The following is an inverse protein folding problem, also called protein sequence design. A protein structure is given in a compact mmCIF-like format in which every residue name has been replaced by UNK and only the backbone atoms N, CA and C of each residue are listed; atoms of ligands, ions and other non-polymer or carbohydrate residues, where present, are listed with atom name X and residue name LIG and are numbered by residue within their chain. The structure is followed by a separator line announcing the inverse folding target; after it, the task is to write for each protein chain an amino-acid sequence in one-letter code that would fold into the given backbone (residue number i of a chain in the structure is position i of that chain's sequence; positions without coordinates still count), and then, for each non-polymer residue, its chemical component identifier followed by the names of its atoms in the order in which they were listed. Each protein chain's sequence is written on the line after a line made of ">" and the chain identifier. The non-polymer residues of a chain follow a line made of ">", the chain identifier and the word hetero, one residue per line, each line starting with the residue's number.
data_IF_408869507732
#
_entry.id   IF_408869507732
#
_cell.length_a   1.000
_cell.length_b   1.000
_cell.length_c   1.000
_cell.angle_alpha   90.00
_cell.angle_beta   90.00
_cell.angle_gamma   90.00
#
_symmetry.space_group_name_H-M   'P 1'
#
loop_
_entity.id
_entity.type
_entity.pdbx_description
1 polymer ?
#
# COMPACT_ATOMS: atom_id res chain seq x y z
N UNK A 1 19.32 15.60 -13.50
CA UNK A 1 20.25 15.84 -12.47
C UNK A 1 19.76 14.30 -11.37
N UNK A 2 20.02 13.20 -11.38
CA UNK A 2 19.78 12.21 -10.08
C UNK A 2 20.14 12.19 -9.62
N UNK A 3 19.64 12.24 -8.67
CA UNK A 3 20.07 12.19 -7.00
C UNK A 3 20.71 11.05 -6.72
N UNK A 4 21.95 10.58 -7.10
CA UNK A 4 22.64 9.50 -6.65
C UNK A 4 23.08 9.92 -4.94
N UNK A 5 21.88 9.33 -4.35
CA UNK A 5 22.01 9.40 -3.01
C UNK A 5 21.15 8.09 -2.49
N UNK A 6 21.76 6.50 -2.16
CA UNK A 6 21.44 5.60 -1.79
C UNK A 6 20.51 5.58 -0.86
N UNK A 7 19.79 4.93 0.06
CA UNK A 7 19.28 5.07 1.39
C UNK A 7 20.31 4.91 2.38
N UNK A 8 20.47 6.04 2.77
CA UNK A 8 21.75 6.31 4.10
C UNK A 8 21.76 4.85 5.09
N UNK A 9 22.43 4.43 4.91
CA UNK A 9 22.82 3.33 5.74
C UNK A 9 22.33 3.12 7.11
N UNK A 10 21.37 2.39 7.53
CA UNK A 10 20.97 1.76 8.57
C UNK A 10 19.59 1.81 9.21
N UNK A 11 18.96 0.52 8.71
CA UNK A 11 17.36 0.51 9.91
C UNK A 11 16.71 1.51 9.61
N UNK A 12 16.36 2.48 9.71
CA UNK A 12 15.07 3.33 9.44
C UNK A 12 14.67 3.75 8.20
N UNK A 13 13.51 3.43 7.90
CA UNK A 13 12.82 3.87 6.81
C UNK A 13 12.58 5.14 6.71
N UNK A 14 13.04 6.15 6.41
CA UNK A 14 12.93 8.08 6.66
C UNK A 14 11.55 7.87 5.91
N UNK A 15 10.57 8.18 6.59
CA UNK A 15 9.16 8.48 6.23
C UNK A 15 9.22 9.94 5.04
N UNK A 16 10.45 10.85 5.47
CA UNK A 16 9.91 11.90 4.16
C UNK A 16 10.88 11.47 3.12
N UNK A 17 11.64 10.72 3.02
CA UNK A 17 12.04 10.23 2.07
C UNK A 17 11.63 9.29 0.60
N UNK A 18 10.49 8.55 1.84
CA UNK A 18 9.60 7.23 1.03
C UNK A 18 8.54 8.83 0.27
N UNK A 19 8.18 9.48 1.42
CA UNK A 19 7.38 10.56 0.43
C UNK A 19 7.80 11.95 -0.52
N UNK A 20 8.98 12.45 -0.02
CA UNK A 20 9.74 12.77 -1.52
C UNK A 20 9.78 12.18 -2.64
N UNK A 21 10.29 10.73 -2.86
CA UNK A 21 10.03 9.38 -4.19
C UNK A 21 8.84 9.39 -4.58
N UNK A 22 8.07 9.23 -3.46
CA UNK A 22 6.44 8.98 -4.25
C UNK A 22 6.05 10.46 -4.64
N UNK A 23 5.90 11.71 -4.42
CA UNK A 23 5.83 12.75 -5.07
C UNK A 23 6.64 13.20 -6.46
N UNK A 24 7.94 12.48 -6.62
CA UNK A 24 8.95 12.53 -7.54
C UNK A 24 8.58 11.90 -8.70
N UNK A 25 8.12 10.67 -8.08
CA UNK A 25 7.04 9.57 -9.15
C UNK A 25 6.08 10.13 -9.58
N UNK A 26 4.77 10.45 -9.02
CA UNK A 26 3.67 10.89 -8.85
C UNK A 26 3.07 12.19 -9.27
N UNK A 27 4.38 12.97 -9.36
CA UNK A 27 4.30 14.44 -10.16
C UNK A 27 3.23 14.51 -11.73
N UNK A 28 3.16 13.88 -12.11
CA UNK A 28 2.32 13.85 -13.17
C UNK A 28 1.04 14.53 -13.41
N UNK A 29 0.53 15.38 -14.40
CA UNK A 29 -0.98 15.68 -14.22
C UNK A 29 -2.26 14.73 -14.66
N UNK A 30 -1.64 13.46 -15.03
CA UNK A 30 -2.66 12.38 -15.29
C UNK A 30 -2.47 11.71 -14.07
N UNK A 31 -1.57 11.53 -12.81
CA UNK A 31 -1.72 11.05 -12.01
C UNK A 31 -2.21 11.95 -10.77
N UNK A 32 -2.99 13.06 -10.45
CA UNK A 32 -3.13 13.50 -9.52
C UNK A 32 -4.20 13.16 -8.56
N UNK A 33 -4.73 12.26 -9.28
CA UNK A 33 -6.10 11.18 -8.48
C UNK A 33 -5.08 10.29 -7.64
N UNK A 34 -3.94 9.94 -8.31
CA UNK A 34 -3.53 8.98 -7.71
C UNK A 34 -2.38 9.74 -6.28
N UNK A 35 -2.20 10.90 -6.27
CA UNK A 35 -1.37 11.53 -5.62
C UNK A 35 -2.44 12.19 -4.53
N UNK A 36 -3.15 12.33 -4.92
CA UNK A 36 -4.52 12.72 -3.58
C UNK A 36 -4.66 11.08 -2.49
N UNK A 37 -4.74 10.29 -3.60
CA UNK A 37 -4.65 8.82 -2.82
C UNK A 37 -3.68 8.83 -2.05
N UNK A 38 -2.30 8.40 -2.42
CA UNK A 38 -1.58 8.07 -1.78
C UNK A 38 -0.91 8.93 -0.16
N UNK A 39 -1.59 10.24 -0.58
CA UNK A 39 -1.23 11.21 0.48
C UNK A 39 -2.36 10.88 1.53
N UNK A 40 -3.23 10.72 1.21
CA UNK A 40 -4.72 10.00 2.45
C UNK A 40 -4.09 8.58 2.70
N UNK A 41 -3.69 7.74 2.30
CA UNK A 41 -3.53 6.32 2.72
C UNK A 41 -2.54 6.34 3.82
N UNK A 42 -0.93 7.37 3.17
CA UNK A 42 -0.02 7.52 3.92
C UNK A 42 -0.48 7.69 5.48
N UNK A 43 -1.63 9.23 5.30
CA UNK A 43 -2.10 9.91 6.67
C UNK A 43 -2.83 8.69 7.28
N UNK A 44 -3.74 7.85 6.84
CA UNK A 44 -4.13 6.57 7.06
C UNK A 44 -3.62 5.95 7.82
N UNK A 45 -2.22 5.59 7.08
CA UNK A 45 -1.43 4.47 8.07
C UNK A 45 -0.57 4.85 9.35
N UNK A 46 -0.54 6.31 9.42
CA UNK A 46 0.25 7.24 10.62
C UNK A 46 -0.84 7.26 11.64
N UNK A 47 -2.12 7.20 11.51
CA UNK A 47 -3.25 7.22 12.37
C UNK A 47 -3.41 5.37 13.07
N UNK A 48 -3.46 4.55 12.25
CA UNK A 48 -3.79 3.21 12.40
C UNK A 48 -2.26 2.57 13.11
N UNK A 49 -0.93 2.89 12.64
CA UNK A 49 0.40 2.96 13.24
C UNK A 49 -0.19 3.25 14.59
N UNK A 50 -0.36 4.33 15.16
CA UNK A 50 -1.18 4.82 16.40
C UNK A 50 -1.91 4.14 17.34
N UNK A 51 -3.21 3.60 16.44
CA UNK A 51 -4.62 2.95 16.98
C UNK A 51 -4.11 1.88 17.40
N UNK A 52 -2.58 1.43 16.52
CA UNK A 52 -2.22 -0.28 17.05
C UNK A 52 -1.36 -0.94 17.42
N UNK A 53 -0.70 0.60 17.88
CA UNK A 53 0.55 0.77 19.08
C UNK A 53 1.37 0.12 18.60
N UNK A 54 1.76 -0.11 17.53
CA UNK A 54 3.14 -0.27 16.37
C UNK A 54 4.54 0.15 17.66
N UNK A 55 5.17 -0.33 17.78
CA UNK A 55 6.99 0.36 17.60
C UNK A 55 7.15 1.08 16.65
N UNK A 56 8.08 2.01 16.97
CA UNK A 56 8.85 2.79 15.87
C UNK A 56 9.12 2.45 14.38
N UNK A 57 9.87 1.33 14.69
CA UNK A 57 10.22 0.78 13.32
C UNK A 57 9.17 0.32 12.59
N UNK A 58 8.34 -0.37 13.13
CA UNK A 58 7.06 -1.36 12.61
C UNK A 58 6.37 -0.01 12.00
N UNK A 59 6.26 1.01 12.63
CA UNK A 59 5.30 2.71 12.48
C UNK A 59 5.83 3.15 11.05
N UNK A 60 7.15 3.24 11.11
CA UNK A 60 7.45 4.22 9.85
C UNK A 60 7.82 3.02 8.65
N UNK A 61 7.73 1.45 8.82
CA UNK A 61 7.80 0.81 7.09
C UNK A 61 6.43 0.74 6.97
N UNK A 62 5.15 0.74 8.09
CA UNK A 62 4.01 0.97 7.62
C UNK A 62 3.83 2.20 6.69
N UNK A 63 4.10 4.01 7.23
CA UNK A 63 4.20 4.70 6.50
C UNK A 63 4.77 4.93 5.46
N UNK A 64 6.16 4.29 5.43
CA UNK A 64 6.94 4.37 4.20
C UNK A 64 6.26 3.66 3.11
N UNK A 65 5.88 2.44 3.15
CA UNK A 65 5.24 1.56 2.46
C UNK A 65 3.52 1.90 1.61
N UNK A 66 3.02 2.88 2.95
CA UNK A 66 1.87 3.59 2.45
C UNK A 66 2.23 4.54 1.35
N UNK A 67 3.17 5.39 1.40
CA UNK A 67 3.69 6.70 0.55
C UNK A 67 3.73 6.00 -0.49
N UNK A 68 4.56 4.78 -0.83
CA UNK A 68 5.45 3.81 -1.77
C UNK A 68 4.26 3.54 -2.57
N UNK A 69 3.24 2.48 -2.11
CA UNK A 69 2.68 1.08 -2.66
C UNK A 69 2.13 1.51 -4.04
N UNK A 70 1.82 2.92 -4.52
CA UNK A 70 1.25 2.76 -5.84
C UNK A 70 2.58 3.77 -7.05
N UNK A 71 3.49 3.77 -6.20
CA UNK A 71 4.66 4.31 -7.35
C UNK A 71 4.70 3.49 -8.52
N UNK A 72 4.63 2.70 -8.75
CA UNK A 72 4.73 2.15 -9.80
C UNK A 72 3.44 1.89 -10.67
N UNK A 73 2.69 3.18 -10.78
CA UNK A 73 1.66 3.77 -11.78
C UNK A 73 2.80 4.83 -12.65
N UNK A 74 4.01 5.33 -11.54
CA UNK A 74 4.36 6.40 -12.29
C UNK A 74 5.24 5.94 -14.04
N UNK A 75 5.11 6.35 -15.20
CA UNK A 75 4.96 6.28 -16.35
C UNK A 75 6.71 6.04 -16.33
N UNK A 76 7.52 6.27 -15.73
CA UNK A 76 9.06 6.39 -15.47
C UNK A 76 9.63 5.23 -15.17
N UNK A 77 8.45 4.11 -14.54
CA UNK A 77 8.78 2.84 -14.31
C UNK A 77 7.85 2.06 -14.54
N UNK A 78 6.55 2.36 -14.77
CA UNK A 78 5.38 1.20 -15.51
C UNK A 78 5.62 0.42 -16.37
N UNK A 79 5.64 -1.00 -15.82
CA UNK A 79 5.82 -1.97 -17.06
C UNK A 79 4.29 -3.18 -17.05
N UNK A 80 4.01 -2.51 -16.58
CA UNK A 80 2.24 -3.22 -16.66
C UNK A 80 1.86 -3.82 -15.71
N UNK A 81 2.59 -3.82 -14.42
CA UNK A 81 2.02 -4.50 -13.02
C UNK A 81 2.64 -3.72 -11.77
N UNK A 82 1.86 -2.56 -11.96
CA UNK A 82 2.07 -1.66 -10.94
C UNK A 82 3.03 -2.41 -9.40
N UNK A 83 2.42 -3.26 -8.75
CA UNK A 83 2.94 -3.46 -7.60
C UNK A 83 4.57 -4.07 -7.80
N UNK A 84 4.55 -4.82 -8.17
CA UNK A 84 6.18 -5.26 -8.74
C UNK A 84 6.53 -4.19 -9.44
N UNK A 85 6.34 -3.46 -10.47
CA UNK A 85 7.21 -2.35 -11.31
C UNK A 85 7.54 -1.62 -9.76
N UNK A 86 6.99 -1.09 -9.10
CA UNK A 86 6.83 -0.26 -7.62
C UNK A 86 8.11 -1.13 -6.86
N UNK A 87 7.95 -2.16 -6.68
CA UNK A 87 8.53 -3.05 -5.80
C UNK A 87 10.27 -3.00 -6.35
N UNK A 88 10.19 -3.31 -7.91
CA UNK A 88 11.61 -3.76 -8.47
C UNK A 88 12.66 -2.31 -8.02
N UNK A 89 11.73 -1.33 -8.61
CA UNK A 89 12.33 0.34 -8.45
C UNK A 89 13.06 0.82 -7.04
N UNK A 90 12.22 0.24 -6.37
CA UNK A 90 12.27 0.65 -4.76
C UNK A 90 13.51 -0.10 -4.42
N UNK A 91 13.64 -0.99 -4.48
CA UNK A 91 14.92 -2.57 -4.32
C UNK A 91 15.96 -1.38 -5.28
N UNK A 92 15.95 -1.61 -6.25
CA UNK A 92 17.35 -1.00 -7.20
C UNK A 92 17.81 0.29 -6.36
N UNK A 93 17.27 1.01 -6.07
CA UNK A 93 17.37 2.64 -5.28
C UNK A 93 17.37 2.21 -3.70
N UNK A 94 17.46 0.76 -2.95
CA UNK A 94 18.17 0.45 -1.51
C UNK A 94 17.00 0.72 -0.65
N UNK A 95 16.11 0.75 -1.40
CA UNK A 95 14.92 0.50 0.08
C UNK A 95 14.85 -0.82 0.63
N UNK A 96 14.27 -0.78 1.63
CA UNK A 96 14.17 -2.00 2.72
C UNK A 96 13.77 -2.98 2.33
N UNK A 97 13.70 -4.27 2.15
CA UNK A 97 13.48 -5.34 1.55
C UNK A 97 11.89 -5.54 2.44
N UNK A 98 11.70 -5.63 3.53
CA UNK A 98 10.29 -5.03 3.98
C UNK A 98 9.43 -4.47 3.12
N UNK A 99 9.50 -2.71 2.87
CA UNK A 99 8.81 -1.84 2.04
C UNK A 99 9.12 -1.98 0.86
N UNK A 100 9.52 -3.09 0.00
CA UNK A 100 9.93 -3.52 -1.10
C UNK A 100 8.70 -5.03 -1.38
N UNK A 101 8.90 -5.79 -0.51
CA UNK A 101 7.65 -6.60 -0.05
C UNK A 101 6.03 -6.11 -0.08
N UNK A 102 6.06 -5.35 1.32
CA UNK A 102 4.74 -4.28 1.41
C UNK A 102 3.99 -3.84 0.20
N UNK A 103 5.05 -2.89 -0.62
CA UNK A 103 4.45 -2.53 -1.95
C UNK A 103 4.16 -3.67 -2.53
N UNK A 104 4.97 -4.47 -3.18
CA UNK A 104 4.70 -5.82 -3.80
C UNK A 104 3.11 -6.05 -3.54
N UNK A 105 2.96 -6.58 -2.53
CA UNK A 105 1.85 -7.53 -2.10
C UNK A 105 0.65 -6.60 -1.51
N UNK A 106 0.43 -5.39 -1.40
CA UNK A 106 -0.63 -4.60 -0.84
C UNK A 106 -1.81 -4.77 -1.56
N UNK A 107 -2.95 -4.98 -1.31
CA UNK A 107 -4.08 -4.68 -1.32
C UNK A 107 -5.00 -5.94 -2.42
N UNK A 108 -4.21 -7.44 -2.21
CA UNK A 108 -5.05 -8.16 -2.99
C UNK A 108 -3.92 -8.06 -4.51
N UNK A 109 -3.10 -7.73 -4.35
CA UNK A 109 -2.15 -7.78 -5.44
C UNK A 109 -1.33 -8.97 -6.36
N UNK A 110 -1.96 -10.21 -5.09
CA UNK A 110 -1.68 -11.30 -5.61
C UNK A 110 -2.85 -12.02 -6.45
N UNK A 111 -4.25 -11.77 -6.21
CA UNK A 111 -4.94 -11.82 -7.25
C UNK A 111 -5.02 -11.09 -8.48
N UNK A 112 -4.58 -9.94 -8.00
CA UNK A 112 -4.79 -9.40 -9.51
C UNK A 112 -3.12 -9.94 -10.27
N UNK A 113 -1.99 -10.68 -9.88
CA UNK A 113 -1.27 -11.40 -10.53
C UNK A 113 -1.53 -12.27 -11.02
N UNK A 114 -2.32 -13.02 -10.36
CA UNK A 114 -2.99 -14.41 -10.81
C UNK A 114 -3.77 -13.87 -12.17
N UNK A 115 -4.89 -13.22 -12.08
CA UNK A 115 -5.57 -13.08 -13.70
C UNK A 115 -4.75 -12.39 -14.78
N UNK A 116 -3.90 -11.67 -14.12
CA UNK A 116 -2.71 -11.14 -15.31
C UNK A 116 -2.03 -11.67 -15.69
N UNK A 117 -1.36 -13.31 -15.15
CA UNK A 117 -0.56 -14.44 -15.57
C UNK A 117 0.57 -13.51 -14.82
N UNK A 118 1.12 -12.93 -13.85
CA UNK A 118 2.13 -12.31 -13.38
C UNK A 118 2.43 -13.15 -11.82
N UNK A 119 1.70 -14.29 -11.61
CA UNK A 119 1.85 -14.60 -10.21
C UNK A 119 3.68 -15.15 -9.98
N UNK A 120 4.27 -15.16 -11.38
CA UNK A 120 5.80 -15.57 -10.83
C UNK A 120 6.77 -14.47 -10.79
N UNK A 121 6.11 -12.93 -11.44
CA UNK A 121 6.58 -11.94 -11.11
C UNK A 121 6.85 -11.54 -9.63
N UNK A 122 5.75 -11.79 -9.02
CA UNK A 122 5.06 -11.41 -7.59
C UNK A 122 6.07 -12.66 -6.48
N UNK A 123 6.46 -13.76 -6.96
CA UNK A 123 6.90 -14.17 -6.05
C UNK A 123 8.30 -13.73 -6.42
N UNK A 124 9.15 -12.76 -6.59
CA UNK A 124 10.29 -11.68 -5.93
C UNK A 124 10.08 -11.34 -4.50
N UNK A 125 8.87 -11.08 -4.37
CA UNK A 125 8.75 -10.71 -3.06
C UNK A 125 7.76 -11.29 -2.23
N UNK A 126 8.44 -11.70 -1.39
CA UNK A 126 7.55 -12.55 -0.50
C UNK A 126 6.28 -11.87 0.64
N UNK A 127 5.06 -12.34 0.64
CA UNK A 127 4.60 -11.80 1.66
C UNK A 127 4.99 -11.61 2.84
N UNK A 128 5.09 -9.94 3.62
CA UNK A 128 5.36 -9.64 5.03
C UNK A 128 4.19 -10.78 5.82
N UNK A 129 3.01 -9.76 5.61
CA UNK A 129 2.19 -10.67 6.59
C UNK A 129 2.06 -10.14 7.90
N UNK A 130 0.76 -10.35 9.12
CA UNK A 130 0.70 -9.98 10.15
C UNK A 130 0.12 -8.67 10.37
N UNK A 131 0.63 -7.47 11.53
CA UNK A 131 0.02 -6.60 11.62
C UNK A 131 0.12 -5.32 10.58
N UNK A 132 1.34 -5.08 10.09
CA UNK A 132 1.98 -4.20 8.94
C UNK A 132 1.01 -4.17 7.62
N UNK A 133 1.19 -5.72 7.07
CA UNK A 133 0.84 -5.81 6.03
C UNK A 133 -1.17 -5.49 5.94
N UNK A 134 -1.76 -6.20 7.35
CA UNK A 134 -3.48 -5.84 7.30
C UNK A 134 -3.29 -3.98 7.74
N UNK A 135 -2.74 -3.42 7.81
CA UNK A 135 -2.80 -1.94 8.53
C UNK A 135 -2.88 -1.17 6.87
N UNK A 136 -1.71 -1.27 6.05
CA UNK A 136 -1.38 -0.96 4.58
C UNK A 136 -2.42 -1.59 4.05
N UNK A 137 -3.39 -2.85 3.97
CA UNK A 137 -4.35 -3.00 2.88
C UNK A 137 -5.67 -2.26 3.95
N UNK A 138 -5.47 -2.51 4.87
CA UNK A 138 -6.72 -1.36 5.73
C UNK A 138 -6.56 0.22 5.41
N UNK A 139 -5.39 0.81 5.42
CA UNK A 139 -5.38 2.20 5.14
C UNK A 139 -5.74 1.97 3.89
N UNK A 140 -5.53 1.54 2.51
CA UNK A 140 -5.14 1.98 1.22
C UNK A 140 -7.10 1.32 0.96
N UNK A 141 -7.39 0.63 1.64
CA UNK A 141 -9.37 0.47 1.26
C UNK A 141 -10.06 1.06 2.26
N UNK A 142 -9.25 1.77 3.11
CA UNK A 142 -10.30 2.46 3.66
C UNK A 142 -10.22 4.13 2.77
N UNK A 143 -9.55 4.48 1.98
CA UNK A 143 -9.60 5.58 1.11
C UNK A 143 -9.34 5.57 -0.02
N UNK A 144 -10.63 6.71 -0.19
CA UNK A 144 -10.92 6.63 -2.39
C UNK A 144 -9.94 7.25 -3.00
N UNK A 145 -10.26 7.00 -4.33
CA UNK A 145 -9.20 7.75 -5.02
C UNK A 145 -8.84 9.16 -5.43
N UNK A 146 -9.94 9.90 -4.54
CA UNK A 146 -9.49 11.37 -4.38
C UNK A 146 -8.94 11.93 -2.75
N UNK A 147 -8.90 10.47 -2.05
CA UNK A 147 -8.45 10.35 -0.85
C UNK A 147 -9.49 10.89 0.39
N UNK A 148 -10.54 10.52 0.19
CA UNK A 148 -11.90 10.83 1.25
C UNK A 148 -12.32 9.40 1.41
N UNK A 149 -12.15 9.26 3.05
CA UNK A 149 -12.15 7.74 3.83
C UNK A 149 -13.77 7.37 3.69
N UNK A 150 -13.53 6.24 3.26
CA UNK A 150 -14.73 5.42 2.80
C UNK A 150 -14.71 4.04 3.81
N UNK A 151 -15.73 3.68 3.97
CA UNK A 151 -15.74 2.05 4.19
C UNK A 151 -15.11 0.59 3.19
N UNK A 152 -14.62 -0.13 3.59
CA UNK A 152 -13.76 -0.88 2.55
C UNK A 152 -14.81 -1.36 1.35
N UNK A 153 -16.31 -1.69 2.17
CA UNK A 153 -17.28 -1.73 0.79
C UNK A 153 -17.27 -0.92 0.26
N UNK A 154 -17.43 0.39 0.54
CA UNK A 154 -17.66 1.57 -0.23
C UNK A 154 -16.38 1.71 -1.63
N UNK A 155 -15.03 1.25 -0.90
CA UNK A 155 -14.24 1.24 -1.60
C UNK A 155 -14.06 0.55 -2.44
N UNK A 156 -14.53 -0.60 -2.02
CA UNK A 156 -14.76 -2.04 -3.64
C UNK A 156 -15.59 -1.78 -4.68
N UNK A 157 -17.12 -0.63 -3.98
CA UNK A 157 -17.87 -0.52 -5.32
C UNK A 157 -17.30 0.76 -5.85
N UNK A 158 -16.45 1.49 -5.40
CA UNK A 158 -15.93 2.35 -6.52
C UNK A 158 -14.83 2.25 -7.15
N UNK A 159 -14.37 1.18 -7.25
CA UNK A 159 -13.35 0.62 -8.02
C UNK A 159 -14.15 -0.42 -9.12
N UNK A 160 -15.05 -0.88 -8.67
CA UNK A 160 -15.91 -1.49 -9.68
C UNK A 160 -16.85 -0.61 -10.41
N UNK A 161 -16.92 0.44 -10.00
CA UNK A 161 -17.68 1.32 -11.23
C UNK A 161 -16.60 1.91 -11.83
N UNK A 162 -15.33 1.91 -11.76
CA UNK A 162 -14.47 2.80 -12.52
C UNK A 162 -13.86 1.90 -13.15
N UNK A 163 -14.14 0.92 -13.69
CA UNK A 163 -13.02 -0.45 -14.20
C UNK A 163 -14.77 -1.15 -14.57
N UNK A 164 -14.58 -1.79 -16.05
CA UNK A 164 -14.73 -2.72 -16.80
C UNK A 164 -15.30 -3.85 -15.97
N UNK A 165 -16.34 -4.54 -16.32
CA UNK A 165 -16.13 -6.06 -16.15
C UNK A 165 -15.56 -6.48 -17.34
N UNK A 166 -14.83 -7.86 -16.87
CA UNK A 166 -13.84 -8.19 -18.01
C UNK A 166 -12.75 -7.71 -17.80
N UNK A 167 -12.26 -5.82 -17.22
CA UNK A 167 -11.12 -5.63 -16.88
C UNK A 167 -10.37 -6.62 -15.92
N UNK A 168 -9.16 -6.51 -15.42
CA UNK A 168 -8.05 -7.17 -14.73
C UNK A 168 -8.32 -6.96 -13.46
N UNK A 169 -8.05 -5.52 -13.17
CA UNK A 169 -8.73 -4.64 -12.04
C UNK A 169 -10.26 -4.78 -11.25
N UNK A 170 -11.18 -5.23 -12.92
CA UNK A 170 -12.58 -5.31 -11.99
C UNK A 170 -12.60 -6.58 -11.40
N UNK A 171 -12.31 -7.69 -12.36
CA UNK A 171 -11.78 -8.99 -11.89
C UNK A 171 -10.81 -9.25 -10.56
N UNK A 172 -10.28 -8.78 -10.14
CA UNK A 172 -9.66 -9.06 -9.99
C UNK A 172 -9.91 -8.72 -8.16
N UNK A 173 -10.51 -7.47 -8.53
CA UNK A 173 -11.24 -6.41 -6.73
C UNK A 173 -11.93 -7.51 -6.34
N UNK A 174 -13.00 -8.13 -7.28
CA UNK A 174 -14.57 -9.09 -7.29
C UNK A 174 -13.92 -9.89 -6.74
N UNK A 175 -12.86 -10.67 -7.09
CA UNK A 175 -12.60 -12.05 -6.23
C UNK A 175 -12.00 -11.85 -5.02
N UNK A 176 -11.12 -10.82 -5.27
CA UNK A 176 -10.53 -10.37 -3.67
C UNK A 176 -10.89 -9.29 -2.27
N UNK A 177 -12.39 -9.24 -2.71
CA UNK A 177 -13.27 -8.33 -2.23
C UNK A 177 -13.62 -8.83 -0.39
N UNK A 178 -14.06 -10.10 -0.42
CA UNK A 178 -14.50 -11.19 0.73
C UNK A 178 -13.03 -10.76 1.59
N UNK A 179 -12.02 -11.62 0.83
CA UNK A 179 -10.81 -11.14 1.74
C UNK A 179 -9.93 -9.71 2.41
N UNK A 180 -10.39 -8.71 1.34
CA UNK A 180 -10.00 -7.51 1.43
C UNK A 180 -10.66 -6.77 2.85
N UNK A 181 -12.19 -7.25 2.63
CA UNK A 181 -13.18 -7.13 3.85
C UNK A 181 -12.84 -7.76 5.44
N UNK A 182 -12.32 -9.20 5.64
CA UNK A 182 -12.05 -9.83 6.60
C UNK A 182 -10.43 -8.82 7.44
N UNK A 183 -9.79 -8.56 6.05
CA UNK A 183 -8.22 -7.51 7.02
C UNK A 183 -9.03 -6.43 7.32
N UNK A 184 -9.50 -5.49 6.54
CA UNK A 184 -10.15 -4.50 7.18
C UNK A 184 -10.41 -4.93 9.03
N UNK A 185 -11.68 -5.53 8.85
CA UNK A 185 -12.13 -6.06 9.85
C UNK A 185 -11.27 -6.43 10.83
N UNK A 186 -10.62 -7.05 10.81
CA UNK A 186 -9.52 -7.52 11.49
C UNK A 186 -8.68 -7.03 12.10
N UNK A 187 -8.21 -5.63 11.33
CA UNK A 187 -7.62 -4.77 11.80
C UNK A 187 -8.60 -3.62 12.80
N UNK A 188 -9.36 -3.49 12.62
CA UNK A 188 -10.32 -3.02 13.21
C UNK A 188 -11.07 -3.60 14.76
N UNK A 189 -10.76 -4.83 14.45
CA UNK A 189 -10.89 -5.55 15.88
C UNK A 189 -9.56 -5.65 16.68
N UNK A 190 -8.19 -5.33 16.26
CA UNK A 190 -7.45 -5.65 16.53
C UNK A 190 -6.97 -4.49 17.73
N UNK A 191 -7.47 -2.65 16.97
CA UNK A 191 -7.43 -1.78 17.61
C UNK A 191 -8.77 -1.72 18.51
N UNK A 192 -9.57 -2.28 18.88
CA UNK A 192 -10.75 -2.26 19.75
C UNK A 192 -9.91 -2.92 20.75
N UNK A 193 -9.45 -4.19 20.58
CA UNK A 193 -9.09 -5.38 21.94
C UNK A 193 -8.14 -4.65 22.52
N UNK A 194 -6.68 -3.49 22.06
CA UNK A 194 -5.80 -2.72 22.16
C UNK A 194 -6.56 -1.94 23.41
N UNK A 195 -7.52 -1.19 22.80
CA UNK A 195 -7.99 -0.12 23.27
C UNK A 195 -8.97 -0.92 24.54
N UNK A 196 -9.28 -2.08 24.59
CA UNK A 196 -10.32 -2.82 26.08
C UNK A 196 -9.35 -2.90 27.11
N UNK A 197 -8.07 -3.36 26.44
CA UNK A 197 -6.83 -3.89 27.97
C UNK A 197 -6.06 -2.56 28.07
N UNK A 198 -6.26 -1.44 27.46
CA UNK A 198 -5.58 0.04 28.12
C UNK A 198 -6.35 0.53 29.27
N UNK A 199 -7.60 0.29 28.73
CA UNK A 199 -8.89 0.68 29.58
C UNK A 199 -9.22 -0.49 31.35
N UNK A 200 -8.68 -1.66 31.01
CA UNK A 200 -8.39 -2.58 31.77
C UNK A 200 -7.36 -2.97 33.30
N UNK A 201 -6.23 -2.09 33.01
CA UNK A 201 -5.20 -1.70 33.10
C UNK A 201 -4.87 -0.37 34.32
#
# INVERSE_FOLDING_TARGET
>A
MFLSGGWLTVASVRVQEARLLSWALLDDPGLRRRWSHVQAVARRAEELAGQLRLDDEDAEVLVAAAWLHDCGYSPLIAAGFHPVDGARYLRRFGAPETVCCLVANHSGAAVEAEVRGRSAELTEFPAVGGVIDDALTCADMETSSTGTHLSVRARVAEILTRYRPGDAVHTAVSRSAPQLTAVVERTHLRIRRGHARARAS
#
